data_IF_416081486114
#
_entry.id   IF_416081486114
#
_cell.length_a   1.000
_cell.length_b   1.000
_cell.length_c   1.000
_cell.angle_alpha   90.00
_cell.angle_beta   90.00
_cell.angle_gamma   90.00
#
_symmetry.space_group_name_H-M   'P 1'
#
loop_
_entity.id
_entity.type
_entity.pdbx_description
1 polymer ?
#
# COMPACT_ATOMS: atom_id res chain seq x y z
N UNK A 1 -15.18 46.77 -10.68
CA UNK A 1 -15.03 45.45 -12.12
C UNK A 1 -13.88 44.98 -11.92
N UNK A 2 -13.89 43.86 -11.77
CA UNK A 2 -12.89 42.72 -12.16
C UNK A 2 -11.11 42.69 -11.82
N UNK A 3 -10.48 41.85 -11.24
CA UNK A 3 -10.91 41.08 -11.28
C UNK A 3 -9.52 39.92 -10.21
N UNK A 4 -10.13 39.57 -9.36
CA UNK A 4 -9.65 37.42 -9.14
C UNK A 4 -8.26 37.46 -9.18
N UNK A 5 -7.53 36.98 -8.01
CA UNK A 5 -7.46 35.49 -7.12
C UNK A 5 -5.79 34.64 -7.27
N UNK A 6 -4.92 35.08 -6.83
CA UNK A 6 -3.87 34.49 -6.49
C UNK A 6 -4.32 33.16 -5.57
N UNK A 7 -4.62 32.10 -6.04
CA UNK A 7 -4.84 30.66 -5.07
C UNK A 7 -3.02 30.27 -5.75
N UNK A 8 -3.03 29.39 -5.21
CA UNK A 8 -1.49 28.81 -4.62
C UNK A 8 -1.89 27.58 -5.36
N UNK A 9 -1.55 27.31 -6.57
CA UNK A 9 -2.39 25.55 -7.30
C UNK A 9 -1.45 24.86 -6.21
N UNK A 10 -1.71 24.08 -5.70
CA UNK A 10 -1.54 22.22 -5.03
C UNK A 10 -0.67 21.40 -5.82
N UNK A 11 0.28 21.57 -6.11
CA UNK A 11 0.85 19.79 -7.41
C UNK A 11 -0.77 19.30 -7.90
N UNK A 12 -0.52 19.09 -8.77
CA UNK A 12 -1.80 18.16 -9.60
C UNK A 12 -1.70 16.56 -9.04
N UNK A 13 -2.37 15.88 -8.67
CA UNK A 13 -2.92 14.60 -8.52
C UNK A 13 -1.99 13.70 -9.96
N UNK A 14 -1.66 14.44 -11.38
CA UNK A 14 -1.16 13.72 -12.65
C UNK A 14 0.38 13.43 -12.34
N UNK A 15 0.87 13.85 -11.49
CA UNK A 15 2.22 14.04 -11.22
C UNK A 15 2.72 12.27 -9.97
N UNK A 16 1.57 11.87 -9.94
CA UNK A 16 1.74 10.65 -9.06
C UNK A 16 1.42 9.59 -9.63
N UNK A 17 1.13 9.15 -11.53
CA UNK A 17 1.66 8.25 -12.09
C UNK A 17 2.83 8.18 -12.29
N UNK A 18 3.41 7.37 -11.33
CA UNK A 18 4.62 6.60 -11.20
C UNK A 18 4.00 5.33 -11.44
N UNK A 19 5.39 4.68 -11.98
CA UNK A 19 5.50 3.45 -12.59
C UNK A 19 6.03 2.09 -11.11
N UNK A 20 5.08 0.92 -11.56
CA UNK A 20 4.68 0.48 -10.68
C UNK A 20 5.41 -0.19 -9.58
N UNK A 21 5.50 0.44 -8.16
CA UNK A 21 6.36 -0.21 -7.00
C UNK A 21 6.11 -1.86 -6.84
N UNK A 22 5.56 -2.37 -7.33
CA UNK A 22 4.80 -3.88 -7.25
C UNK A 22 6.27 -4.23 -8.04
N UNK A 23 7.06 -3.66 -8.88
CA UNK A 23 8.53 -4.45 -9.48
C UNK A 23 9.69 -4.76 -8.54
N UNK A 24 9.47 -3.86 -7.27
CA UNK A 24 9.90 -4.03 -6.61
C UNK A 24 9.58 -4.66 -4.80
N UNK A 25 8.38 -5.02 -5.09
CA UNK A 25 7.70 -5.84 -3.92
C UNK A 25 8.26 -7.26 -3.49
N UNK A 26 8.46 -7.78 -2.86
CA UNK A 26 8.66 -9.13 -3.18
C UNK A 26 7.89 -10.27 -3.75
N UNK A 27 8.10 -10.22 -5.39
CA UNK A 27 7.57 -11.71 -5.65
C UNK A 27 7.73 -12.73 -5.25
N UNK A 28 6.99 -13.06 -4.29
CA UNK A 28 6.01 -14.04 -3.27
C UNK A 28 4.99 -14.63 -3.91
N UNK A 29 4.88 -15.15 -5.44
CA UNK A 29 4.40 -15.25 -6.37
C UNK A 29 3.87 -16.60 -5.95
N UNK A 30 3.93 -16.80 -4.34
CA UNK A 30 3.42 -18.21 -3.82
C UNK A 30 2.76 -18.47 -3.33
N UNK A 31 2.16 -17.00 -2.73
CA UNK A 31 0.58 -17.38 -1.96
C UNK A 31 -0.54 -16.47 -2.84
N UNK A 32 -1.23 -17.11 -3.48
CA UNK A 32 -2.14 -16.35 -4.19
C UNK A 32 -3.19 -15.58 -2.61
N UNK A 33 -3.22 -14.42 -3.35
CA UNK A 33 -4.19 -13.41 -2.50
C UNK A 33 -5.26 -14.27 -1.81
N UNK A 34 -6.08 -15.04 -2.90
CA UNK A 34 -7.64 -15.93 -2.46
C UNK A 34 -7.01 -16.31 -1.38
N UNK A 35 -6.48 -17.16 -0.89
CA UNK A 35 -5.97 -18.18 0.12
C UNK A 35 -5.75 -17.33 1.48
N UNK A 36 -5.31 -16.03 1.66
CA UNK A 36 -5.35 -15.58 3.25
C UNK A 36 -6.37 -15.63 4.31
N UNK A 37 -7.37 -15.70 3.86
CA UNK A 37 -8.94 -15.90 4.42
C UNK A 37 -9.10 -17.29 4.89
N UNK A 38 -8.09 -17.80 3.95
CA UNK A 38 -8.13 -19.24 5.59
C UNK A 38 -6.28 -19.03 6.02
N UNK A 39 -7.23 -18.29 7.51
CA UNK A 39 -6.24 -18.06 8.59
C UNK A 39 -5.74 -19.58 8.58
N UNK A 40 -4.73 -19.84 8.50
CA UNK A 40 -3.80 -21.17 8.41
C UNK A 40 -4.94 -21.97 9.98
N UNK A 41 -5.60 -23.16 9.95
CA UNK A 41 -5.76 -23.98 10.71
C UNK A 41 -4.14 -24.60 11.49
N UNK A 42 -3.45 -24.67 10.71
CA UNK A 42 -2.16 -25.24 11.25
C UNK A 42 -0.97 -24.12 12.10
N UNK A 43 -1.68 -22.63 11.93
CA UNK A 43 -0.87 -21.71 12.76
C UNK A 43 -1.31 -21.45 14.08
N UNK A 44 -2.35 -21.93 14.59
CA UNK A 44 -3.37 -21.67 15.70
C UNK A 44 -3.60 -23.09 16.04
N UNK A 45 -2.31 -24.35 15.70
CA UNK A 45 -2.90 -25.52 16.06
C UNK A 45 -1.48 -26.06 17.72
N UNK A 46 -0.80 -24.57 18.03
CA UNK A 46 0.02 -24.80 19.26
C UNK A 46 -0.63 -23.82 20.52
N UNK A 47 -1.39 -22.93 20.33
CA UNK A 47 -2.54 -22.04 21.04
C UNK A 47 -3.39 -23.17 22.05
N UNK A 48 -2.45 -23.48 22.73
CA UNK A 48 -3.14 -24.02 24.40
C UNK A 48 -4.10 -23.24 24.94
N UNK A 49 -4.84 -22.65 24.38
CA UNK A 49 -6.08 -22.64 25.76
C UNK A 49 -5.97 -23.07 26.52
N UNK A 50 -6.33 -23.06 27.76
CA UNK A 50 -6.37 -24.19 28.82
C UNK A 50 -7.66 -25.10 28.34
N UNK A 51 -7.19 -26.29 28.00
CA UNK A 51 -8.02 -27.49 27.43
C UNK A 51 -8.88 -27.85 28.92
N UNK A 52 -10.08 -26.92 28.76
CA UNK A 52 -11.22 -26.91 29.40
C UNK A 52 -11.80 -25.99 29.48
N UNK A 53 -12.89 -26.01 28.40
CA UNK A 53 -13.75 -25.04 28.05
C UNK A 53 -14.71 -25.85 29.62
N UNK A 54 -14.72 -25.32 30.78
CA UNK A 54 -16.24 -25.27 31.73
C UNK A 54 -16.85 -24.56 30.92
N UNK A 55 -17.94 -25.73 30.31
CA UNK A 55 -19.38 -24.83 30.24
C UNK A 55 -19.61 -24.24 31.40
N UNK A 56 -19.11 -22.64 31.79
CA UNK A 56 -19.47 -22.02 32.76
C UNK A 56 -21.19 -21.61 32.34
N UNK A 57 -22.27 -22.35 32.89
CA UNK A 57 -23.72 -21.90 32.32
C UNK A 57 -23.93 -20.76 33.47
N UNK A 58 -23.86 -19.76 32.44
CA UNK A 58 -24.35 -18.44 32.84
C UNK A 58 -26.12 -18.75 33.15
N UNK A 59 -26.33 -19.24 34.83
CA UNK A 59 -27.13 -18.92 35.80
C UNK A 59 -27.63 -17.59 35.04
N UNK A 60 -27.72 -16.72 34.30
CA UNK A 60 -28.37 -15.21 34.27
C UNK A 60 -29.48 -15.42 33.45
N UNK A 61 -30.48 -14.90 33.85
CA UNK A 61 -31.54 -14.97 32.69
C UNK A 61 -31.28 -14.42 31.50
N UNK A 62 -32.03 -14.56 30.31
CA UNK A 62 -31.51 -14.05 29.25
C UNK A 62 -32.24 -12.73 29.34
N UNK A 63 -31.57 -11.71 29.34
CA UNK A 63 -32.10 -10.11 29.49
C UNK A 63 -32.23 -10.12 27.81
N UNK A 64 -33.74 -10.33 27.10
CA UNK A 64 -33.57 -9.79 25.92
C UNK A 64 -33.74 -7.99 25.57
N UNK A 65 -32.23 -8.04 24.88
CA UNK A 65 -31.57 -6.68 25.05
C UNK A 65 -32.24 -5.97 23.86
N UNK A 66 -33.26 -4.48 23.93
CA UNK A 66 -33.62 -3.81 23.00
C UNK A 66 -33.33 -4.07 21.51
N UNK A 67 -34.72 -4.70 20.73
CA UNK A 67 -34.30 -5.02 19.30
C UNK A 67 -33.72 -3.46 18.20
N UNK A 68 -32.64 -2.79 18.77
CA UNK A 68 -32.61 -1.53 18.39
C UNK A 68 -31.03 -1.54 17.64
N UNK A 69 -30.62 -1.02 16.88
CA UNK A 69 -29.73 -0.78 16.20
C UNK A 69 -28.49 0.07 17.14
N UNK A 70 -27.20 0.32 17.58
CA UNK A 70 -26.83 1.04 18.11
C UNK A 70 -25.90 1.58 16.86
N UNK A 71 -25.90 2.45 16.12
CA UNK A 71 -24.64 3.52 15.92
C UNK A 71 -23.82 3.64 16.35
N UNK A 72 -22.28 3.13 15.94
CA UNK A 72 -21.46 3.31 16.68
C UNK A 72 -20.84 4.52 16.47
N UNK A 73 -20.70 5.44 15.74
CA UNK A 73 -19.88 6.21 14.67
C UNK A 73 -21.12 7.62 14.49
N UNK A 74 -22.33 7.39 14.80
CA UNK A 74 -23.17 8.71 14.84
C UNK A 74 -23.62 8.65 13.11
N UNK A 75 -22.68 8.24 12.00
CA UNK A 75 -23.21 8.61 10.42
C UNK A 75 -23.89 7.29 9.79
N UNK A 76 -24.14 6.40 10.88
CA UNK A 76 -24.80 5.26 10.41
C UNK A 76 -24.66 4.33 9.32
N UNK A 77 -22.94 5.05 9.73
CA UNK A 77 -22.04 3.74 8.15
C UNK A 77 -21.95 2.35 9.09
N UNK A 78 -21.82 2.24 10.47
CA UNK A 78 -21.26 1.28 11.32
C UNK A 78 -22.79 1.32 11.90
N UNK A 79 -23.25 0.15 12.02
CA UNK A 79 -24.40 -0.57 13.60
C UNK A 79 -23.81 -1.83 13.64
N UNK A 80 -24.21 -1.52 14.94
CA UNK A 80 -24.12 -3.00 16.07
C UNK A 80 -25.60 -3.24 16.73
N UNK A 81 -25.85 -4.47 16.42
CA UNK A 81 -27.12 -5.13 17.15
C UNK A 81 -26.63 -6.23 17.93
N UNK A 82 -26.83 -6.28 19.25
CA UNK A 82 -26.78 -7.61 20.13
C UNK A 82 -28.33 -8.54 20.11
N UNK A 83 -27.75 -9.40 19.61
CA UNK A 83 -28.43 -11.05 19.37
C UNK A 83 -28.13 -11.96 20.53
N UNK A 84 -26.79 -12.13 20.96
CA UNK A 84 -26.95 -12.63 22.59
C UNK A 84 -26.02 -12.10 23.61
N UNK A 85 -26.45 -11.15 24.72
CA UNK A 85 -25.48 -10.77 25.78
C UNK A 85 -24.39 -11.32 25.96
N UNK A 86 -23.38 -11.03 25.97
CA UNK A 86 -22.18 -11.45 26.80
C UNK A 86 -22.19 -11.29 28.58
N UNK A 87 -20.84 -12.07 28.79
CA UNK A 87 -21.08 -11.66 30.56
C UNK A 87 -19.78 -10.04 30.60
N UNK A 88 -20.95 -9.37 31.19
CA UNK A 88 -20.75 -7.60 31.58
C UNK A 88 -19.30 -7.84 32.10
N UNK A 89 -18.54 -6.12 31.36
CA UNK A 89 -17.57 -5.71 32.00
C UNK A 89 -15.94 -7.00 31.40
N UNK A 90 -16.65 -7.51 30.64
CA UNK A 90 -15.30 -8.61 29.68
C UNK A 90 -14.64 -8.12 28.52
N UNK A 91 -14.95 -6.47 27.72
CA UNK A 91 -13.94 -6.48 26.75
C UNK A 91 -12.61 -6.00 26.62
N UNK A 92 -12.91 -6.75 24.75
CA UNK A 92 -10.90 -6.74 25.37
C UNK A 92 -10.59 -5.59 24.90
N UNK A 93 -9.58 -5.06 24.74
CA UNK A 93 -8.57 -3.35 24.69
C UNK A 93 -7.71 -3.68 23.32
N UNK A 94 -7.42 -2.98 22.99
CA UNK A 94 -6.11 -3.02 21.90
C UNK A 94 -5.17 -3.54 22.57
N UNK A 95 -4.31 -4.00 21.34
CA UNK A 95 -3.33 -5.03 21.95
C UNK A 95 -3.54 -6.40 22.09
N UNK A 96 -4.96 -6.85 22.55
CA UNK A 96 -5.89 -8.39 22.98
C UNK A 96 -5.83 -8.67 21.63
N UNK A 97 -5.37 -10.28 21.95
CA UNK A 97 -5.62 -11.34 20.73
C UNK A 97 -6.77 -11.91 20.87
N UNK A 98 -8.21 -11.41 19.88
CA UNK A 98 -9.18 -11.88 19.80
C UNK A 98 -9.36 -13.24 19.45
N UNK A 99 -10.61 -13.82 20.05
CA UNK A 99 -11.16 -15.45 19.08
C UNK A 99 -12.44 -14.71 18.51
N UNK A 100 -12.91 -15.09 17.16
CA UNK A 100 -14.33 -14.40 17.02
C UNK A 100 -14.80 -15.89 16.10
N UNK A 101 -16.23 -15.95 16.42
CA UNK A 101 -17.18 -16.83 15.13
C UNK A 101 -17.67 -15.78 14.52
N UNK A 102 -17.54 -15.47 13.13
CA UNK A 102 -17.68 -14.74 12.06
C UNK A 102 -18.66 -14.99 10.47
N UNK A 103 -19.73 -14.56 10.23
CA UNK A 103 -20.16 -15.20 9.03
C UNK A 103 -20.83 -13.34 8.40
N UNK A 104 -19.76 -13.07 7.05
CA UNK A 104 -20.53 -12.14 6.17
C UNK A 104 -21.02 -12.32 5.31
N UNK A 105 -22.42 -11.36 4.99
CA UNK A 105 -22.66 -11.60 4.02
C UNK A 105 -23.37 -10.16 3.43
N UNK A 106 -23.24 -9.91 1.91
CA UNK A 106 -24.12 -9.00 1.00
C UNK A 106 -25.07 -8.78 1.63
N UNK A 107 -25.38 -7.12 0.95
CA UNK A 107 -27.27 -6.92 1.19
C UNK A 107 -28.02 -7.87 0.70
N UNK A 108 -27.65 -8.60 -0.47
CA UNK A 108 -28.41 -9.20 -1.25
C UNK A 108 -28.62 -11.00 -0.32
N UNK A 109 -27.68 -10.87 0.55
CA UNK A 109 -27.89 -12.36 1.30
C UNK A 109 -26.37 -13.15 0.87
N UNK A 110 -25.85 -13.06 -0.58
CA UNK A 110 -25.06 -13.66 -0.74
C UNK A 110 -24.19 -13.66 0.82
N UNK A 111 -23.62 -15.35 0.79
CA UNK A 111 -22.39 -15.61 1.97
C UNK A 111 -20.70 -15.23 1.21
N UNK A 112 -20.29 -14.36 2.30
CA UNK A 112 -19.00 -13.98 1.11
C UNK A 112 -17.84 -14.60 2.07
N UNK A 113 -18.28 -15.22 3.53
CA UNK A 113 -17.38 -15.47 4.43
C UNK A 113 -17.88 -16.55 5.51
N UNK A 114 -17.33 -17.65 5.80
CA UNK A 114 -17.98 -18.09 7.12
C UNK A 114 -17.01 -19.04 8.08
N UNK A 115 -16.82 -18.62 8.85
CA UNK A 115 -15.53 -19.35 9.69
C UNK A 115 -15.92 -19.45 11.08
N UNK A 116 -15.65 -20.72 11.84
CA UNK A 116 -16.26 -20.95 13.03
C UNK A 116 -14.65 -20.59 14.26
N UNK A 117 -13.86 -20.19 13.85
CA UNK A 117 -12.65 -19.39 14.51
C UNK A 117 -11.68 -18.40 13.54
N UNK A 118 -11.68 -17.18 14.07
CA UNK A 118 -10.98 -16.13 13.56
C UNK A 118 -10.24 -15.33 14.72
N UNK A 119 -8.48 -15.18 14.61
CA UNK A 119 -7.86 -15.13 15.45
C UNK A 119 -7.16 -13.66 15.04
N UNK A 120 -7.21 -12.47 15.69
CA UNK A 120 -6.62 -11.61 15.38
C UNK A 120 -6.17 -10.55 16.04
N UNK A 121 -5.35 -9.85 16.06
CA UNK A 121 -4.78 -8.55 17.12
C UNK A 121 -5.70 -7.36 16.79
N UNK A 122 -6.47 -7.10 17.86
CA UNK A 122 -7.43 -5.78 18.19
C UNK A 122 -6.18 -4.42 17.72
N UNK A 123 -6.84 -3.91 16.59
CA UNK A 123 -6.06 -2.46 16.14
C UNK A 123 -4.65 -2.69 15.83
N UNK A 124 -4.40 -3.42 14.95
CA UNK A 124 -3.53 -4.14 14.34
C UNK A 124 -3.52 -4.26 12.59
N UNK A 125 -4.47 -3.70 12.45
CA UNK A 125 -5.23 -3.94 10.84
C UNK A 125 -5.17 -5.21 10.58
N UNK A 126 -5.16 -6.03 11.35
CA UNK A 126 -5.11 -7.43 10.60
C UNK A 126 -6.42 -8.26 9.74
N UNK A 127 -7.72 -7.01 10.23
CA UNK A 127 -8.97 -7.60 9.45
C UNK A 127 -9.38 -6.21 9.07
N UNK A 128 -10.87 -6.23 8.53
CA UNK A 128 -12.00 -5.18 7.74
C UNK A 128 -11.44 -4.39 8.60
N UNK A 129 -11.66 -2.73 8.60
CA UNK A 129 -11.58 -1.26 9.94
C UNK A 129 -12.94 -1.68 10.74
N UNK A 130 -13.85 -2.29 9.97
CA UNK A 130 -15.37 -2.47 10.85
C UNK A 130 -15.27 -3.18 12.16
N UNK A 131 -14.90 -4.32 12.03
CA UNK A 131 -14.63 -5.29 13.08
C UNK A 131 -13.47 -5.45 13.95
N UNK A 132 -12.27 -4.04 13.26
CA UNK A 132 -11.86 -3.63 14.51
C UNK A 132 -12.49 -2.67 15.44
N UNK A 133 -13.91 -2.02 15.09
CA UNK A 133 -14.38 -1.03 15.64
C UNK A 133 -15.37 -1.47 16.61
N UNK A 134 -15.84 -2.91 16.60
CA UNK A 134 -17.00 -3.33 16.64
C UNK A 134 -16.59 -4.09 17.72
N UNK A 135 -15.38 -4.75 17.96
CA UNK A 135 -15.12 -6.15 18.60
C UNK A 135 -14.82 -5.61 19.68
N UNK A 136 -14.21 -4.23 20.60
CA UNK A 136 -13.70 -3.43 21.30
C UNK A 136 -14.89 -3.31 22.45
N UNK A 137 -16.87 -3.34 21.37
CA UNK A 137 -17.34 -3.17 21.52
C UNK A 137 -18.52 -3.99 22.40
N UNK A 138 -17.90 -5.44 22.31
CA UNK A 138 -18.14 -6.38 22.71
C UNK A 138 -17.76 -6.99 23.77
N UNK A 139 -18.69 -7.61 24.66
CA UNK A 139 -17.95 -8.61 25.77
C UNK A 139 -18.29 -9.88 25.67
N UNK A 140 -17.89 -10.70 26.84
CA UNK A 140 -17.16 -12.06 25.83
C UNK A 140 -18.25 -12.84 25.89
N UNK A 141 -18.46 -13.59 24.74
CA UNK A 141 -19.20 -14.52 24.33
C UNK A 141 -20.35 -13.96 23.91
N UNK A 142 -20.57 -12.61 24.08
CA UNK A 142 -21.39 -12.02 22.58
C UNK A 142 -21.71 -12.06 21.45
N UNK A 143 -23.07 -12.24 21.04
CA UNK A 143 -23.45 -12.63 19.47
C UNK A 143 -24.28 -11.45 19.20
N UNK A 144 -23.16 -10.70 18.18
CA UNK A 144 -23.97 -9.42 17.40
C UNK A 144 -24.21 -9.63 15.87
N UNK A 145 -25.33 -9.13 15.51
CA UNK A 145 -25.28 -8.80 13.85
C UNK A 145 -24.62 -7.19 13.74
N UNK A 146 -23.72 -7.19 12.90
CA UNK A 146 -23.20 -6.02 12.93
C UNK A 146 -23.57 -5.91 11.09
N UNK A 147 -24.11 -3.95 10.71
CA UNK A 147 -23.53 -3.63 9.51
C UNK A 147 -22.98 -3.36 9.38
N UNK A 148 -21.67 -3.51 7.77
CA UNK A 148 -20.63 -2.57 7.92
C UNK A 148 -21.13 -1.90 6.77
N UNK A 149 -20.81 -0.42 6.45
CA UNK A 149 -20.64 0.37 5.19
C UNK A 149 -19.78 -0.25 4.47
N UNK A 150 -19.32 -0.07 3.33
CA UNK A 150 -17.97 -0.38 2.33
C UNK A 150 -16.76 0.59 2.85
N UNK A 151 -16.68 1.67 3.16
CA UNK A 151 -15.58 2.42 3.52
C UNK A 151 -15.09 1.64 4.77
N UNK A 152 -15.56 1.01 6.13
CA UNK A 152 -15.30 0.36 6.91
C UNK A 152 -15.12 -1.42 6.33
N UNK A 153 -15.41 -1.92 5.28
CA UNK A 153 -15.27 -2.75 4.97
C UNK A 153 -14.36 -3.06 3.45
N UNK A 154 -14.23 -3.51 2.46
CA UNK A 154 -13.49 -3.46 1.37
C UNK A 154 -13.36 -2.34 0.22
N UNK A 155 -14.10 -0.90 0.81
CA UNK A 155 -14.39 -0.10 0.10
C UNK A 155 -14.59 -0.16 -1.29
N UNK A 156 -14.12 1.39 -2.51
CA UNK A 156 -14.41 1.31 -3.56
C UNK A 156 -13.53 0.15 -4.35
N UNK A 157 -12.88 -0.67 -3.80
CA UNK A 157 -12.33 -1.89 -4.76
C UNK A 157 -12.90 -3.34 -4.63
N UNK A 158 -13.57 -3.50 -3.76
CA UNK A 158 -14.22 -4.40 -3.39
C UNK A 158 -13.45 -5.72 -3.07
N UNK A 159 -13.27 -7.06 -3.13
CA UNK A 159 -12.65 -8.09 -2.79
C UNK A 159 -12.52 -9.29 -4.09
N UNK A 160 -12.10 -8.51 -5.03
CA UNK A 160 -11.86 -10.09 -6.53
C UNK A 160 -13.87 -9.90 -7.08
N UNK A 161 -13.51 -11.40 -6.99
CA UNK A 161 -15.28 -11.56 -7.27
C UNK A 161 -16.24 -11.60 -6.12
N UNK A 162 -15.43 -12.09 -4.91
CA UNK A 162 -15.82 -12.67 -3.72
C UNK A 162 -17.12 -11.50 -2.91
N UNK A 163 -15.99 -9.73 -2.93
CA UNK A 163 -17.16 -8.31 -2.58
C UNK A 163 -16.94 -7.39 -3.54
N UNK A 164 -18.41 -7.10 -4.04
CA UNK A 164 -18.11 -5.78 -5.48
C UNK A 164 -17.66 -4.43 -4.62
N UNK A 165 -16.75 -3.62 -5.57
CA UNK A 165 -17.01 -2.41 -5.04
C UNK A 165 -18.10 -1.64 -3.97
N UNK A 166 -17.44 -1.42 -3.23
CA UNK A 166 -18.60 -0.30 -2.12
C UNK A 166 -19.86 -0.95 -1.95
N UNK A 167 -20.06 -2.51 -1.98
CA UNK A 167 -20.62 -3.26 -0.65
C UNK A 167 -20.70 -3.03 -0.07
N UNK A 168 -21.88 -2.95 0.75
CA UNK A 168 -21.94 -3.27 2.24
C UNK A 168 -22.31 -4.42 2.30
N UNK A 169 -21.86 -4.98 3.96
CA UNK A 169 -21.74 -6.11 4.57
C UNK A 169 -22.80 -6.01 5.68
N UNK A 170 -23.59 -7.52 6.12
CA UNK A 170 -24.54 -7.43 7.07
C UNK A 170 -23.35 -9.05 7.74
N UNK A 171 -23.17 -8.40 8.66
CA UNK A 171 -21.91 -9.84 9.39
C UNK A 171 -22.52 -10.36 11.12
N UNK A 172 -22.48 -11.32 11.43
CA UNK A 172 -23.02 -12.08 12.49
C UNK A 172 -21.52 -12.41 12.97
N UNK A 173 -21.55 -11.46 14.51
CA UNK A 173 -19.99 -11.65 15.04
C UNK A 173 -20.38 -12.51 16.14
N UNK A 174 -19.35 -13.48 16.67
CA UNK A 174 -19.42 -14.03 17.94
C UNK A 174 -18.07 -13.73 18.56
N UNK A 175 -17.85 -13.30 19.72
CA UNK A 175 -17.19 -13.03 20.35
C UNK A 175 -16.23 -14.06 21.30
N UNK A 176 -15.85 -15.20 21.14
CA UNK A 176 -15.82 -16.39 21.67
C UNK A 176 -14.76 -15.90 22.74
N UNK A 177 -13.55 -15.33 23.08
CA UNK A 177 -12.61 -15.43 24.20
C UNK A 177 -11.45 -14.75 23.65
N UNK A 178 -10.95 -14.13 24.64
CA UNK A 178 -9.74 -13.28 24.22
C UNK A 178 -8.04 -13.24 25.11
N UNK A 179 -7.10 -13.00 24.53
CA UNK A 179 -6.11 -13.16 25.22
C UNK A 179 -5.57 -11.84 25.70
N UNK A 180 -4.30 -11.01 26.54
CA UNK A 180 -4.05 -9.99 26.61
C UNK A 180 -2.81 -10.11 25.65
N UNK A 181 -2.33 -8.84 24.96
CA UNK A 181 -0.98 -8.75 23.63
C UNK A 181 0.05 -9.48 24.38
N UNK A 182 0.77 -10.21 23.52
CA UNK A 182 1.68 -11.12 23.63
C UNK A 182 3.10 -10.11 23.67
N UNK A 183 3.56 -10.09 24.61
CA UNK A 183 4.86 -9.43 25.11
C UNK A 183 5.98 -10.61 23.82
N UNK A 184 6.65 -9.56 22.41
CA UNK A 184 7.27 -10.08 22.06
C UNK A 184 9.07 -10.44 23.14
N UNK A 185 8.63 -9.76 23.80
CA UNK A 185 10.41 -10.24 24.69
C UNK A 185 10.11 -11.34 25.57
N UNK A 186 9.06 -11.53 25.54
CA UNK A 186 8.87 -13.31 26.53
C UNK A 186 8.32 -14.10 25.39
N UNK A 187 8.16 -14.05 24.27
CA UNK A 187 8.62 -15.47 23.11
C UNK A 187 9.70 -15.99 22.43
N UNK A 188 9.30 -16.59 22.12
CA UNK A 188 10.77 -18.06 21.12
C UNK A 188 10.80 -16.81 19.88
N UNK A 189 12.19 -16.80 19.62
CA UNK A 189 12.17 -16.18 18.32
C UNK A 189 11.83 -16.66 16.89
N UNK A 190 10.96 -18.15 16.91
CA UNK A 190 10.53 -18.57 15.92
C UNK A 190 9.23 -18.07 16.34
N UNK A 191 8.53 -18.19 17.45
CA UNK A 191 6.90 -17.62 17.30
C UNK A 191 6.76 -16.02 16.96
N UNK A 192 7.87 -15.48 17.58
CA UNK A 192 8.18 -13.81 17.18
C UNK A 192 7.97 -13.49 15.45
N UNK A 193 9.09 -15.04 14.81
CA UNK A 193 9.30 -14.36 13.43
C UNK A 193 7.79 -14.47 12.72
N UNK A 194 7.04 -16.15 13.11
CA UNK A 194 5.43 -16.54 12.33
C UNK A 194 4.77 -15.19 12.58
N UNK A 195 4.87 -14.27 13.71
CA UNK A 195 3.54 -13.36 14.40
C UNK A 195 4.01 -12.36 13.13
N UNK A 196 5.44 -12.08 13.58
CA UNK A 196 6.14 -11.07 12.78
C UNK A 196 5.44 -11.27 11.13
N UNK A 197 5.78 -12.60 10.23
CA UNK A 197 5.58 -12.66 8.99
C UNK A 197 3.94 -12.68 8.54
N UNK A 198 3.26 -13.23 9.52
CA UNK A 198 1.80 -12.88 9.10
C UNK A 198 1.42 -11.37 9.40
N UNK A 199 1.94 -10.29 9.50
CA UNK A 199 1.41 -9.29 9.65
C UNK A 199 2.19 -8.71 8.77
N UNK A 200 3.41 -8.67 8.57
CA UNK A 200 4.00 -8.57 7.33
C UNK A 200 3.02 -8.83 5.88
N UNK A 201 2.77 -9.89 5.71
CA UNK A 201 1.71 -10.76 4.92
C UNK A 201 0.89 -10.15 4.43
N UNK A 202 -0.11 -10.14 5.58
CA UNK A 202 -1.09 -8.69 6.04
C UNK A 202 -0.79 -7.59 5.32
N UNK A 203 0.01 -7.11 5.80
CA UNK A 203 0.58 -5.55 5.32
C UNK A 203 0.37 -5.84 3.76
N UNK A 204 1.18 -6.15 2.92
CA UNK A 204 1.07 -6.68 1.60
C UNK A 204 -0.39 -6.65 0.71
N UNK A 205 -1.10 -7.15 1.64
CA UNK A 205 -2.15 -7.72 1.13
C UNK A 205 -3.30 -6.20 1.36
N UNK A 206 -2.85 -5.56 2.11
CA UNK A 206 -3.26 -4.12 2.25
C UNK A 206 -2.33 -3.02 1.09
N UNK A 207 -1.62 -3.23 0.89
CA UNK A 207 -0.55 -2.43 -0.12
C UNK A 207 -1.22 -2.42 -1.39
N UNK A 208 -1.22 -3.85 -2.07
CA UNK A 208 -1.49 -4.23 -3.21
C UNK A 208 -3.36 -3.74 -3.60
N UNK A 209 -3.90 -3.41 -2.42
CA UNK A 209 -4.63 -2.99 -2.58
C UNK A 209 -4.81 -0.93 -2.15
N UNK A 210 -3.86 -0.63 -2.12
CA UNK A 210 -3.89 0.92 -2.22
C UNK A 210 -4.10 1.55 -1.03
N UNK A 211 -4.39 0.84 0.29
CA UNK A 211 -4.87 0.75 1.15
C UNK A 211 -3.37 1.46 2.26
N UNK A 212 -3.00 2.18 1.71
CA UNK A 212 -1.39 2.31 2.98
C UNK A 212 -0.84 2.89 4.22
N UNK A 213 -1.88 3.03 4.43
CA UNK A 213 -2.16 3.66 6.03
C UNK A 213 -2.32 2.11 6.74
N UNK A 214 -3.22 1.25 6.49
CA UNK A 214 -3.64 0.06 7.23
C UNK A 214 -2.44 -1.08 6.82
N UNK A 215 -1.78 -0.82 5.78
CA UNK A 215 -0.41 -1.34 5.12
C UNK A 215 0.82 -1.18 6.29
N UNK A 216 0.73 0.19 6.56
CA UNK A 216 2.09 0.63 7.42
C UNK A 216 1.53 0.14 8.87
N UNK A 217 0.23 0.09 9.46
CA UNK A 217 -0.30 -0.16 10.37
C UNK A 217 0.43 -2.09 10.77
N UNK A 218 -0.04 -2.43 9.95
CA UNK A 218 0.49 -4.12 9.72
C UNK A 218 1.82 -4.22 10.06
N UNK A 219 2.33 -3.25 9.02
CA UNK A 219 4.31 -3.40 8.74
C UNK A 219 4.74 -2.96 10.12
N UNK A 220 4.09 -2.02 11.02
CA UNK A 220 4.66 -1.33 12.20
C UNK A 220 4.85 -2.67 13.43
N UNK A 221 3.46 -3.37 13.09
CA UNK A 221 3.11 -4.44 14.44
C UNK A 221 4.14 -5.47 14.18
N UNK A 222 4.00 -5.90 12.49
CA UNK A 222 5.40 -6.91 12.11
C UNK A 222 6.23 -6.34 12.85
N UNK A 223 7.61 -5.47 12.88
CA UNK A 223 8.41 -4.74 13.15
C UNK A 223 8.70 -5.03 14.64
N UNK A 224 7.40 -4.31 15.60
CA UNK A 224 7.63 -4.53 16.74
C UNK A 224 8.14 -6.21 17.52
N UNK A 225 7.34 -7.44 16.51
CA UNK A 225 7.64 -8.29 17.11
C UNK A 225 9.12 -8.85 16.23
N UNK A 226 9.50 -8.67 14.96
CA UNK A 226 10.91 -8.78 14.65
C UNK A 226 11.76 -8.15 15.47
N UNK A 227 11.58 -7.17 15.78
CA UNK A 227 12.90 -6.41 16.53
C UNK A 227 13.74 -6.95 18.27
N UNK A 228 14.67 -7.82 18.05
CA UNK A 228 15.30 -8.31 18.85
C UNK A 228 16.28 -7.39 19.46
N UNK A 229 15.92 -6.51 20.44
CA UNK A 229 16.16 -5.94 21.71
C UNK A 229 17.48 -6.24 22.09
N UNK A 230 18.37 -7.34 22.31
CA UNK A 230 19.70 -7.29 22.16
C UNK A 230 19.84 -6.88 20.96
N UNK A 231 20.87 -5.71 21.05
CA UNK A 231 21.42 -5.09 20.51
C UNK A 231 22.93 -5.43 19.99
N UNK A 232 22.55 -6.32 18.32
CA UNK A 232 23.31 -6.78 17.95
C UNK A 232 24.54 -6.45 17.39
N UNK A 233 25.67 -6.49 18.66
CA UNK A 233 26.59 -6.81 18.55
C UNK A 233 27.74 -6.97 17.13
N UNK A 234 27.48 -6.21 16.46
CA UNK A 234 28.66 -6.38 14.95
C UNK A 234 29.65 -7.04 14.82
N UNK A 235 30.04 -6.82 16.02
CA UNK A 235 31.50 -7.85 15.81
C UNK A 235 31.31 -8.87 16.74
N UNK A 236 30.58 -9.63 17.02
CA UNK A 236 30.29 -10.96 17.64
C UNK A 236 29.11 -11.80 16.59
N UNK A 237 29.76 -12.88 16.20
CA UNK A 237 28.90 -13.94 15.08
C UNK A 237 27.55 -14.41 15.77
N UNK A 238 26.75 -13.55 15.41
CA UNK A 238 25.09 -13.50 15.72
C UNK A 238 24.60 -15.09 15.43
N UNK A 239 23.67 -15.76 16.29
CA UNK A 239 23.10 -16.60 15.84
C UNK A 239 22.34 -16.95 14.64
N UNK A 240 22.39 -17.73 13.87
CA UNK A 240 21.87 -17.89 12.46
C UNK A 240 20.13 -17.73 12.52
N UNK A 241 19.51 -17.83 13.26
CA UNK A 241 18.17 -17.54 14.17
C UNK A 241 17.49 -16.05 14.24
N UNK A 242 18.91 -15.39 15.02
CA UNK A 242 19.09 -13.83 15.28
C UNK A 242 19.03 -13.41 13.80
N UNK A 243 19.76 -13.84 12.90
CA UNK A 243 19.64 -13.56 11.68
C UNK A 243 18.78 -13.42 10.60
N UNK A 244 17.70 -14.36 10.63
CA UNK A 244 17.21 -14.99 10.51
C UNK A 244 15.52 -14.10 10.82
N UNK A 245 15.33 -13.70 11.83
CA UNK A 245 14.06 -12.86 12.28
C UNK A 245 15.19 -10.92 11.85
N UNK A 246 16.10 -10.75 11.70
CA UNK A 246 17.02 -9.81 11.12
C UNK A 246 16.11 -9.32 9.97
N UNK A 247 16.37 -10.51 9.18
CA UNK A 247 16.36 -10.79 7.79
C UNK A 247 14.67 -10.52 7.45
N UNK A 248 13.97 -11.07 8.07
CA UNK A 248 12.46 -10.57 7.94
C UNK A 248 12.10 -8.93 8.24
N UNK A 249 12.48 -8.72 9.70
CA UNK A 249 12.67 -7.26 10.11
C UNK A 249 12.68 -6.50 9.07
N UNK A 250 14.51 -6.10 8.17
CA UNK A 250 14.49 -5.46 7.34
C UNK A 250 13.47 -5.78 5.91
N UNK A 251 12.64 -6.84 5.58
CA UNK A 251 11.59 -7.08 4.76
C UNK A 251 10.67 -6.16 4.83
N UNK A 252 10.01 -6.56 6.47
CA UNK A 252 9.36 -5.66 6.37
C UNK A 252 9.34 -3.76 6.73
N UNK A 253 10.45 -3.35 7.03
CA UNK A 253 11.02 -1.97 7.04
C UNK A 253 10.60 -1.80 5.47
N UNK A 254 11.52 -1.98 4.91
CA UNK A 254 11.36 -1.99 3.55
C UNK A 254 10.25 -1.66 2.63
N UNK A 255 9.37 -2.63 2.77
CA UNK A 255 7.55 -2.85 2.80
C UNK A 255 7.08 -1.35 3.27
N UNK A 256 7.38 -0.80 4.79
CA UNK A 256 6.86 -0.32 5.18
C UNK A 256 6.87 1.07 4.37
N UNK A 257 8.22 1.12 4.36
CA UNK A 257 9.15 2.41 3.62
C UNK A 257 8.36 2.51 1.92
N UNK A 258 8.28 1.76 1.80
CA UNK A 258 6.95 1.91 0.67
C UNK A 258 5.32 2.20 0.99
N UNK A 259 5.41 2.06 1.49
CA UNK A 259 3.89 2.23 2.04
C UNK A 259 3.78 3.73 2.30
N UNK A 260 4.56 3.87 3.47
CA UNK A 260 5.10 5.40 3.95
C UNK A 260 5.23 6.89 2.68
N UNK A 261 5.92 6.33 1.37
CA UNK A 261 6.09 6.92 0.46
C UNK A 261 5.06 7.26 -0.35
N UNK A 262 4.03 6.10 -0.15
CA UNK A 262 2.91 6.32 -1.10
C UNK A 262 1.84 7.41 -0.30
N UNK A 263 1.90 7.21 1.10
CA UNK A 263 1.13 8.29 2.16
C UNK A 263 1.90 9.63 2.30
N UNK A 264 2.77 10.03 1.43
CA UNK A 264 3.78 11.06 1.28
C UNK A 264 4.49 11.21 2.92
N UNK A 265 4.47 10.41 3.99
CA UNK A 265 4.74 10.42 4.96
C UNK A 265 6.71 10.06 4.87
N UNK A 266 7.03 11.21 4.16
CA UNK A 266 8.53 11.24 3.52
C UNK A 266 9.57 11.12 4.79
N UNK A 267 9.86 11.39 5.61
CA UNK A 267 10.41 11.63 6.87
C UNK A 267 10.69 10.12 7.39
N UNK A 268 9.50 9.61 7.75
CA UNK A 268 9.26 8.46 7.91
C UNK A 268 9.86 7.19 7.71
N UNK A 269 9.72 7.50 5.97
CA UNK A 269 9.92 6.52 5.24
C UNK A 269 11.57 6.40 5.00
N UNK A 270 12.49 7.64 5.01
CA UNK A 270 13.61 8.26 5.20
C UNK A 270 14.28 7.08 6.31
N UNK A 271 13.68 7.12 7.61
CA UNK A 271 14.05 6.86 8.35
C UNK A 271 13.90 5.15 8.62
N UNK A 272 12.86 4.61 8.16
CA UNK A 272 12.98 3.25 8.01
C UNK A 272 13.75 2.47 6.88
N UNK A 273 14.11 3.28 5.75
CA UNK A 273 15.27 2.72 5.11
C UNK A 273 16.82 3.15 5.51
N UNK A 274 17.12 4.40 6.59
CA UNK A 274 18.10 4.07 7.10
C UNK A 274 18.84 3.35 7.93
N UNK A 275 17.57 2.48 8.60
CA UNK A 275 17.86 1.32 9.25
C UNK A 275 18.33 -0.03 8.19
N UNK A 276 17.76 -0.07 7.39
CA UNK A 276 17.82 -0.97 5.94
C UNK A 276 19.42 -0.93 5.81
N UNK A 277 19.69 0.57 5.37
CA UNK A 277 21.22 0.81 4.94
C UNK A 277 22.40 0.38 5.50
N UNK A 278 22.02 0.48 6.78
CA UNK A 278 22.92 -0.10 8.02
C UNK A 278 23.00 -0.91 8.12
N UNK A 279 21.95 -2.01 8.20
CA UNK A 279 22.44 -3.35 8.25
C UNK A 279 22.58 -4.15 6.82
N UNK A 280 22.32 -3.35 5.90
CA UNK A 280 22.63 -3.94 4.22
C UNK A 280 22.54 -2.45 3.27
N UNK A 281 24.11 -1.83 3.03
CA UNK A 281 24.72 -0.79 2.60
C UNK A 281 23.98 -0.76 1.23
N UNK A 282 24.23 -2.20 0.88
CA UNK A 282 24.26 -2.89 -1.07
C UNK A 282 22.46 -2.86 -1.12
N UNK A 283 21.58 -2.97 -0.37
CA UNK A 283 19.91 -3.18 -0.94
C UNK A 283 19.98 -2.22 -2.00
N UNK A 284 19.71 -2.73 -2.85
CA UNK A 284 19.09 -2.07 -4.09
C UNK A 284 17.65 -1.58 -4.19
N UNK A 285 16.65 -2.19 -3.25
CA UNK A 285 15.47 -1.65 -2.81
C UNK A 285 15.36 -0.73 -1.84
N UNK A 286 16.31 -0.51 -1.22
CA UNK A 286 16.03 0.36 -0.29
C UNK A 286 16.57 1.58 -0.32
N UNK A 287 17.98 1.42 -1.25
CA UNK A 287 18.55 2.55 -1.79
C UNK A 287 18.01 3.74 -2.87
N UNK A 288 17.04 2.40 -3.82
CA UNK A 288 15.96 3.38 -4.42
C UNK A 288 14.74 3.66 -4.16
N UNK A 289 14.25 3.42 -2.87
CA UNK A 289 13.60 4.09 -2.01
C UNK A 289 13.67 5.24 -1.46
N UNK A 290 15.03 5.40 -0.77
CA UNK A 290 16.00 6.58 -0.56
C UNK A 290 15.74 7.71 -1.34
N UNK A 291 16.26 6.98 -2.88
CA UNK A 291 16.29 7.94 -3.84
C UNK A 291 14.91 8.77 -4.00
N UNK A 292 14.19 8.11 -4.08
CA UNK A 292 12.45 7.88 -4.76
C UNK A 292 12.48 9.22 -3.38
N UNK A 293 12.46 8.98 -2.01
CA UNK A 293 11.75 9.84 -1.20
C UNK A 293 12.25 10.80 -0.99
N UNK A 294 14.24 11.00 -1.25
CA UNK A 294 14.56 12.65 -1.34
C UNK A 294 14.10 13.36 -2.16
N UNK A 295 14.03 12.74 -3.56
CA UNK A 295 12.95 13.53 -4.93
C UNK A 295 12.03 14.39 -4.23
N UNK A 296 11.02 13.23 -4.01
CA UNK A 296 9.51 13.96 -3.35
C UNK A 296 9.87 14.79 -2.30
N UNK A 297 10.84 14.96 -1.20
CA UNK A 297 10.87 15.94 -0.65
C UNK A 297 11.82 17.41 -1.24
N UNK A 298 11.94 17.09 -2.54
CA UNK A 298 12.92 18.53 -3.22
C UNK A 298 14.52 18.00 -3.04
N UNK A 299 14.79 17.31 -2.31
CA UNK A 299 16.99 17.13 -2.62
C UNK A 299 16.94 16.41 -3.79
N UNK A 300 16.69 16.67 -4.77
CA UNK A 300 16.88 15.75 -6.21
C UNK A 300 18.43 15.35 -6.68
N UNK A 301 18.86 16.39 -5.83
CA UNK A 301 20.72 16.17 -5.83
C UNK A 301 21.85 15.52 -5.05
N UNK A 302 20.44 14.74 -3.90
CA UNK A 302 21.13 13.74 -3.20
C UNK A 302 20.52 12.17 -3.37
N UNK A 303 18.87 12.23 -3.83
CA UNK A 303 18.26 11.37 -4.50
C UNK A 303 19.13 10.38 -5.95
N UNK A 304 19.56 11.33 -7.12
CA UNK A 304 20.54 10.85 -7.94
C UNK A 304 21.65 10.26 -7.42
N UNK A 305 22.23 10.82 -6.13
CA UNK A 305 23.26 10.05 -6.09
C UNK A 305 23.18 8.32 -5.43
N UNK A 306 21.98 7.90 -4.34
CA UNK A 306 21.76 6.92 -4.21
C UNK A 306 21.22 5.89 -5.58
N UNK A 307 20.45 6.42 -6.39
CA UNK A 307 19.79 6.04 -7.68
C UNK A 307 20.91 5.47 -8.24
N UNK A 308 22.22 6.43 -8.54
CA UNK A 308 23.28 6.16 -9.23
C UNK A 308 24.20 4.75 -8.81
N UNK A 309 23.88 4.63 -7.50
CA UNK A 309 24.70 3.53 -6.30
C UNK A 309 23.70 2.38 -6.52
N UNK A 310 21.96 2.69 -6.61
CA UNK A 310 21.43 1.58 -6.85
C UNK A 310 21.93 0.54 -8.46
N UNK A 311 21.66 2.00 -9.26
CA UNK A 311 22.07 1.44 -11.07
C UNK A 311 23.52 0.67 -11.07
N UNK A 312 24.30 1.13 -9.90
CA UNK A 312 25.96 0.55 -10.00
C UNK A 312 25.78 -1.16 -10.25
N UNK A 313 24.49 -1.53 -9.19
CA UNK A 313 24.46 -2.45 -8.45
C UNK A 313 23.58 -3.61 -9.52
N UNK A 314 22.43 -2.94 -10.28
CA UNK A 314 22.00 -3.35 -10.63
C UNK A 314 21.52 -2.80 -12.35
N UNK A 315 23.07 -2.61 -13.01
CA UNK A 315 22.35 -1.97 -14.16
C UNK A 315 21.47 -2.06 -15.34
N UNK A 316 21.25 -3.35 -15.48
CA UNK A 316 19.76 -3.41 -16.24
C UNK A 316 18.10 -3.08 -15.75
N UNK A 317 18.50 -2.64 -14.67
CA UNK A 317 16.98 -2.06 -13.92
C UNK A 317 16.17 -1.20 -14.54
N UNK A 318 15.40 -1.48 -15.32
CA UNK A 318 14.58 -0.22 -16.14
C UNK A 318 14.17 0.76 -15.32
N UNK A 319 13.16 0.20 -13.95
CA UNK A 319 12.52 0.94 -13.37
C UNK A 319 13.37 2.34 -12.75
N UNK A 320 14.75 1.92 -12.14
CA UNK A 320 15.38 2.89 -11.51
C UNK A 320 16.17 3.78 -12.69
N UNK A 321 16.31 3.10 -13.87
CA UNK A 321 16.55 4.36 -15.16
C UNK A 321 15.49 5.31 -15.97
N UNK A 322 14.38 5.00 -15.43
CA UNK A 322 13.11 5.32 -15.79
C UNK A 322 13.12 6.80 -14.92
N UNK A 323 13.73 6.11 -13.60
CA UNK A 323 13.52 7.70 -12.48
C UNK A 323 14.46 8.22 -12.42
N UNK A 324 15.73 7.67 -12.78
CA UNK A 324 16.75 8.80 -13.16
C UNK A 324 16.40 9.60 -14.00
N UNK A 325 16.09 9.19 -14.89
CA UNK A 325 15.61 9.94 -16.42
C UNK A 325 14.99 11.11 -15.54
N UNK A 326 13.96 10.54 -15.45
CA UNK A 326 12.94 11.62 -14.39
C UNK A 326 13.63 12.91 -13.75
N UNK A 327 14.30 12.19 -13.03
CA UNK A 327 15.14 13.16 -11.84
C UNK A 327 15.71 14.62 -12.21
N UNK A 328 16.89 13.19 -13.70
CA UNK A 328 17.76 14.30 -14.39
C UNK A 328 17.29 15.11 -15.05
N UNK A 329 15.90 15.31 -15.83
CA UNK A 329 14.84 16.43 -16.11
C UNK A 329 14.35 17.45 -15.53
N UNK A 330 14.20 16.78 -14.18
CA UNK A 330 14.21 17.87 -13.36
C UNK A 330 15.00 18.84 -12.89
N UNK A 331 15.85 18.03 -12.31
CA UNK A 331 17.07 18.80 -11.82
C UNK A 331 17.33 19.93 -12.84
N UNK A 332 17.35 19.78 -14.60
CA UNK A 332 17.95 20.85 -15.22
C UNK A 332 16.85 21.36 -15.63
N UNK A 333 15.86 21.12 -15.65
CA UNK A 333 14.82 22.14 -15.38
C UNK A 333 14.37 23.47 -14.42
N UNK A 334 15.05 22.47 -13.43
CA UNK A 334 15.00 23.10 -12.10
C UNK A 334 16.31 24.52 -12.60
N UNK A 335 17.36 23.86 -12.84
CA UNK A 335 18.47 24.51 -13.55
C UNK A 335 18.39 25.94 -14.51
N UNK A 336 17.73 25.17 -15.28
CA UNK A 336 17.43 26.54 -16.61
C UNK A 336 16.38 27.31 -15.80
N UNK A 337 15.24 26.80 -15.28
CA UNK A 337 14.73 28.18 -14.71
C UNK A 337 14.98 29.14 -13.50
N UNK A 338 15.72 28.86 -12.90
CA UNK A 338 16.84 29.36 -11.79
C UNK A 338 17.86 30.27 -12.95
N UNK A 339 18.33 29.88 -14.15
CA UNK A 339 19.13 30.86 -14.58
C UNK A 339 18.28 31.51 -15.07
N UNK A 340 17.22 31.66 -15.64
CA UNK A 340 16.21 32.49 -16.46
C UNK A 340 15.41 33.73 -15.50
N UNK A 341 15.61 32.90 -14.23
CA UNK A 341 15.16 33.68 -13.13
C UNK A 341 16.66 34.89 -12.49
N UNK A 342 17.99 34.35 -12.33
CA UNK A 342 18.64 35.21 -12.26
C UNK A 342 19.17 36.39 -13.31
N UNK A 343 19.18 35.83 -14.98
CA UNK A 343 19.13 36.20 -15.51
C UNK A 343 18.18 37.76 -15.65
N UNK A 344 17.13 37.15 -15.25
CA UNK A 344 15.85 38.65 -15.33
C UNK A 344 16.43 39.59 -14.35
N UNK A 345 16.59 38.95 -12.79
CA UNK A 345 16.77 39.76 -11.91
C UNK A 345 18.13 40.47 -12.27
N UNK A 346 19.34 40.05 -12.83
CA UNK A 346 20.39 41.18 -13.01
C UNK A 346 20.53 42.31 -14.22
N UNK A 347 18.75 41.80 -14.65
CA UNK A 347 19.23 42.45 -15.78
C UNK A 347 19.16 42.40 -16.91
N UNK A 348 20.12 41.30 -17.22
CA UNK A 348 20.73 40.47 -18.51
C UNK A 348 19.26 40.15 -19.25
N UNK A 349 19.03 41.17 -19.94
CA UNK A 349 18.46 41.05 -21.47
C UNK A 349 18.83 39.97 -22.66
N UNK A 350 18.29 39.13 -23.08
CA UNK A 350 18.22 37.94 -23.73
C UNK A 350 19.44 39.12 -25.03
N UNK A 351 20.39 39.05 -25.30
CA UNK A 351 20.86 39.23 -26.48
C UNK A 351 20.36 39.01 -27.99
N UNK A 352 19.10 40.24 -28.26
CA UNK A 352 18.55 39.90 -29.40
C UNK A 352 19.61 39.83 -30.63
N UNK A 353 21.07 40.29 -30.19
CA UNK A 353 21.62 40.42 -31.73
C UNK A 353 22.35 39.12 -32.25
N UNK A 354 22.10 38.16 -32.11
CA UNK A 354 22.51 36.64 -32.43
C UNK A 354 21.04 35.83 -32.84
N UNK A 355 20.10 36.09 -33.02
CA UNK A 355 18.88 35.36 -34.30
C UNK A 355 19.36 36.06 -35.38
N UNK A 356 20.75 34.93 -36.03
CA UNK A 356 20.50 34.74 -37.37
C UNK A 356 19.06 34.89 -38.21
N UNK A 357 18.66 35.36 -39.09
CA UNK A 357 17.69 35.64 -39.49
C UNK A 357 16.94 34.31 -40.68
N UNK A 358 16.06 33.50 -40.10
CA UNK A 358 15.17 32.26 -40.89
C UNK A 358 16.05 32.37 -42.51
N UNK A 359 16.83 31.79 -42.31
CA UNK A 359 17.51 31.23 -43.77
C UNK A 359 16.63 30.50 -44.56
N UNK A 360 15.97 31.32 -45.12
CA UNK A 360 15.00 30.27 -46.17
C UNK A 360 15.82 29.05 -46.88
N UNK A 361 14.39 27.95 -46.56
CA UNK A 361 14.69 26.52 -47.26
C UNK A 361 15.97 26.54 -48.35
N UNK A 362 16.94 26.12 -48.19
CA UNK A 362 17.93 25.69 -49.62
C UNK A 362 17.52 24.28 -49.98
N UNK A 363 17.48 24.03 -51.46
CA UNK A 363 17.02 23.21 -52.33
C UNK A 363 17.07 21.77 -52.23
N UNK A 364 17.95 21.71 -51.04
CA UNK A 364 18.20 20.53 -49.87
C UNK A 364 17.81 19.52 -48.95
N UNK A 365 16.43 21.06 -49.28
CA UNK A 365 15.05 20.49 -47.83
C UNK A 365 13.73 20.90 -48.70
N UNK A 366 14.16 20.18 -49.83
CA UNK A 366 12.73 20.06 -50.73
C UNK A 366 12.03 18.37 -50.35
N UNK A 367 10.68 18.73 -49.92
CA UNK A 367 10.40 17.63 -49.21
C UNK A 367 9.85 16.46 -50.51
N UNK A 368 10.59 15.73 -50.44
CA UNK A 368 10.92 14.90 -51.66
C UNK A 368 9.34 13.57 -51.05
N UNK A 369 9.15 13.46 -49.91
CA UNK A 369 8.12 12.70 -49.30
C UNK A 369 7.01 12.95 -49.68
N UNK A 370 6.76 14.50 -49.89
CA UNK A 370 5.20 14.98 -50.11
C UNK A 370 5.20 15.11 -52.28
N UNK A 371 6.15 14.91 -52.34
CA UNK A 371 6.65 14.90 -54.06
C UNK A 371 6.17 13.74 -54.21
N UNK A 372 6.94 12.96 -53.77
CA UNK A 372 6.57 10.96 -54.28
C UNK A 372 5.25 10.91 -53.84
N UNK A 373 4.72 10.95 -52.60
CA UNK A 373 3.40 10.89 -52.47
C UNK A 373 1.98 11.63 -53.72
N UNK A 374 2.51 12.67 -53.84
CA UNK A 374 1.42 13.36 -54.61
C UNK A 374 2.25 12.79 -56.16
N UNK A 375 3.63 12.36 -56.31
CA UNK A 375 3.50 11.53 -58.05
C UNK A 375 2.60 10.82 -58.55
N UNK A 376 2.84 9.53 -56.82
CA UNK A 376 1.84 8.52 -57.14
C UNK A 376 0.66 8.07 -57.25
N UNK A 377 -0.09 9.38 -56.55
CA UNK A 377 -1.50 9.79 -56.90
C UNK A 377 -1.53 9.96 -58.13
N UNK A 378 -1.45 10.74 -58.46
CA UNK A 378 -1.13 11.01 -60.55
C UNK A 378 -0.86 9.91 -60.94
N UNK A 379 -0.06 8.96 -60.80
CA UNK A 379 -0.03 8.07 -61.57
C UNK A 379 -0.46 7.01 -61.70
N UNK A 380 -1.10 6.71 -60.24
CA UNK A 380 -2.52 5.71 -60.03
C UNK A 380 -3.57 6.09 -60.26
N UNK A 381 -4.28 6.84 -60.71
CA UNK A 381 -5.14 7.91 -61.58
C UNK A 381 -4.76 7.81 -62.93
N UNK A 382 -4.01 8.27 -63.57
CA UNK A 382 -3.81 8.30 -65.20
C UNK A 382 -3.93 6.71 -65.18
N UNK A 383 -3.16 5.57 -64.93
CA UNK A 383 -3.21 4.40 -64.44
C UNK A 383 -4.71 3.69 -64.60
N UNK A 384 -5.15 4.19 -63.85
CA UNK A 384 -7.23 3.93 -64.01
C UNK A 384 -7.48 4.36 -65.18
N UNK A 385 -6.80 5.60 -65.52
CA UNK A 385 -7.94 6.33 -66.31
C UNK A 385 -7.93 5.49 -67.58
N UNK A 386 -6.27 5.16 -67.93
CA UNK A 386 -5.96 4.04 -69.44
C UNK A 386 -6.39 2.86 -69.45
N UNK A 387 -6.56 2.62 -67.99
CA UNK A 387 -7.26 0.98 -68.07
C UNK A 387 -8.81 0.71 -67.54
N UNK A 388 -9.32 1.80 -67.22
CA UNK A 388 -11.10 1.82 -67.58
C UNK A 388 -11.40 1.44 -69.22
N UNK A 389 -10.65 2.09 -69.94
CA UNK A 389 -11.52 1.25 -71.62
C UNK A 389 -11.30 -0.12 -71.59
N UNK A 390 -10.37 -0.60 -70.97
CA UNK A 390 -10.12 -2.22 -71.07
C UNK A 390 -11.26 -3.08 -69.99
N UNK A 391 -12.04 -2.41 -69.45
CA UNK A 391 -13.10 -3.04 -68.30
C UNK A 391 -14.29 -3.09 -68.73
N UNK A 392 -15.06 -2.42 -70.11
CA UNK A 392 -15.96 -2.39 -70.54
C UNK A 392 -15.87 -3.39 -71.96
#
# INVERSE_FOLDING_TARGET
MTKEKGINKAPSEDSMASLDDSSFLDGDKDVAASSINSLDESAGADLELPTGVEEVEVQGDIEETPDEWMDIIGSGDLKKKVLVAGIVETRPVRGDTVCIELTMRLSDGTLVEDTHTLYFTLGDSEVIPGLDLVVPLMDRGEESEVYIHSRFAYGSKGDGERVPADASLLCTVKLLDYKPEDIPESLPIDERQQIGNRKRIRGNWWFNRGDYSEAVQCYKAAVDFLDDTEEVNFDQEAKPEVLAILEERLKALNNMAAAQIKLGALDAALASVAVVLQCQPNNVKALFRRGKALHLKGRSTEAIKFLKEALRLEPENRAIHAELSKMSDAARQETESEKTLYRRMLGLRPNEQNREPDRHPTLRMFPWRVFLICFTSIVAVLLAYKYRDLLQ
#
